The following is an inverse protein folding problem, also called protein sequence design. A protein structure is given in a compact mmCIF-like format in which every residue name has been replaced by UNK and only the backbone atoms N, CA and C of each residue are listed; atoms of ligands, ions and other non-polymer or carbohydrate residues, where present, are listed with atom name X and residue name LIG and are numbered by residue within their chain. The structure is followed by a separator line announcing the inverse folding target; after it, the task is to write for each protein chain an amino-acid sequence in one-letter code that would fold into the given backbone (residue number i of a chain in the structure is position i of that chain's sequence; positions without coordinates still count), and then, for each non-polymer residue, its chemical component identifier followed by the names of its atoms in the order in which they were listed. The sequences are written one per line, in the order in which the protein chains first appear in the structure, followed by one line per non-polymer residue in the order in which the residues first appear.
data_IF_349738876316
#
_entry.id   IF_349738876316
#
_cell.length_a   1.000
_cell.length_b   1.000
_cell.length_c   1.000
_cell.angle_alpha   90.00
_cell.angle_beta   90.00
_cell.angle_gamma   90.00
#
_symmetry.space_group_name_H-M   'P 1'
#
loop_
_entity.id
_entity.type
_entity.pdbx_description
1 polymer ?
#
# COMPACT_ATOMS: atom_id res chain seq x y z
N UNK A 1 58.48 31.58 20.17
CA UNK A 1 57.52 30.41 21.24
C UNK A 1 56.66 29.58 19.93
N UNK A 2 56.93 27.99 19.77
CA UNK A 2 56.61 27.43 19.33
C UNK A 2 54.83 26.83 19.23
N UNK A 3 54.10 27.09 17.46
CA UNK A 3 53.30 26.37 17.69
C UNK A 3 53.59 25.48 16.63
N UNK A 4 53.63 24.22 17.15
CA UNK A 4 53.84 23.02 16.34
C UNK A 4 52.40 22.80 15.56
N UNK A 5 51.83 22.66 14.64
CA UNK A 5 50.69 22.52 13.95
C UNK A 5 50.58 21.17 13.05
N UNK A 6 50.30 20.03 13.67
CA UNK A 6 50.09 18.65 12.66
C UNK A 6 49.39 19.29 11.55
N UNK A 7 49.57 18.86 10.52
CA UNK A 7 49.05 18.49 9.39
C UNK A 7 49.23 17.29 8.82
N UNK A 8 47.97 16.37 9.13
CA UNK A 8 48.25 14.84 8.96
C UNK A 8 48.07 14.76 7.28
N UNK A 9 48.96 13.87 6.84
CA UNK A 9 49.14 14.03 5.25
C UNK A 9 47.70 12.59 4.74
N UNK A 10 46.41 12.57 5.15
CA UNK A 10 45.93 11.75 5.02
C UNK A 10 44.94 12.39 3.78
N UNK A 11 45.30 13.54 2.91
CA UNK A 11 44.19 13.53 1.85
C UNK A 11 45.27 13.61 0.32
N UNK A 12 46.04 12.19 0.69
CA UNK A 12 46.38 12.10 -1.26
C UNK A 12 45.66 10.36 -1.78
N UNK A 13 45.14 10.68 -2.59
CA UNK A 13 44.61 10.22 -3.28
C UNK A 13 43.72 8.97 -3.23
N UNK A 14 42.14 9.17 -3.21
CA UNK A 14 41.33 7.56 -4.30
C UNK A 14 40.36 8.44 -5.02
N UNK A 15 40.59 9.20 -6.00
CA UNK A 15 39.48 9.57 -6.86
C UNK A 15 39.40 7.79 -7.28
N UNK A 16 38.34 7.12 -6.44
CA UNK A 16 37.68 5.98 -6.80
C UNK A 16 36.85 6.16 -7.95
N UNK A 17 36.86 6.25 -9.38
CA UNK A 17 35.77 5.73 -10.16
C UNK A 17 34.94 5.11 -9.73
N UNK A 18 33.93 6.02 -9.92
CA UNK A 18 32.03 5.50 -9.71
C UNK A 18 32.29 4.60 -11.36
N UNK A 19 32.95 3.42 -10.97
CA UNK A 19 32.06 2.53 -11.99
C UNK A 19 30.69 2.51 -11.74
N UNK A 20 30.10 2.56 -12.67
CA UNK A 20 28.85 2.43 -12.85
C UNK A 20 28.54 0.86 -13.01
N UNK A 21 28.59 0.01 -12.23
CA UNK A 21 28.68 -1.39 -12.16
C UNK A 21 27.18 -1.08 -12.38
N UNK A 22 26.35 -1.18 -13.61
CA UNK A 22 24.99 -1.84 -14.29
C UNK A 22 24.91 -3.64 -13.17
N UNK A 23 24.69 -3.11 -12.14
CA UNK A 23 24.42 -4.43 -10.85
C UNK A 23 22.97 -4.68 -12.08
N UNK A 24 23.07 -6.21 -12.38
CA UNK A 24 22.06 -6.86 -13.35
C UNK A 24 21.43 -6.84 -12.12
N UNK A 25 19.86 -5.94 -12.40
CA UNK A 25 18.80 -6.05 -11.95
C UNK A 25 18.30 -7.60 -11.62
N UNK A 26 18.37 -8.14 -10.30
CA UNK A 26 18.39 -9.94 -10.29
C UNK A 26 16.29 -9.88 -10.09
N UNK A 27 16.26 -9.64 -11.12
CA UNK A 27 14.29 -9.87 -11.40
C UNK A 27 13.82 -11.24 -10.29
N UNK A 28 13.84 -11.14 -9.41
CA UNK A 28 13.60 -12.19 -8.49
C UNK A 28 12.07 -12.51 -8.54
N UNK A 29 11.30 -13.16 -9.72
CA UNK A 29 10.03 -13.01 -9.49
C UNK A 29 9.86 -14.23 -9.06
N UNK A 30 8.39 -14.37 -7.97
CA UNK A 30 8.12 -15.44 -7.25
C UNK A 30 6.09 -15.60 -7.54
N UNK A 31 6.36 -16.39 -8.18
CA UNK A 31 4.94 -17.42 -8.70
C UNK A 31 3.92 -17.14 -7.50
N UNK A 32 4.07 -16.47 -6.19
CA UNK A 32 3.02 -16.14 -5.43
C UNK A 32 1.63 -15.52 -5.78
N UNK A 33 0.45 -15.90 -5.57
CA UNK A 33 -0.97 -15.38 -6.00
C UNK A 33 -0.24 -13.56 -4.76
N UNK A 34 -0.99 -12.83 -5.94
CA UNK A 34 -1.01 -10.96 -5.49
C UNK A 34 -2.26 -11.04 -5.16
N UNK A 35 -2.45 -10.33 -4.10
CA UNK A 35 -3.52 -9.77 -3.44
C UNK A 35 -4.32 -8.36 -4.41
N UNK A 36 -5.88 -8.36 -5.17
CA UNK A 36 -5.55 -7.71 -5.99
C UNK A 36 -5.89 -6.09 -4.82
N UNK A 37 -5.73 -5.20 -5.35
CA UNK A 37 -5.68 -3.98 -4.83
C UNK A 37 -6.33 -3.24 -4.58
N UNK A 38 -7.36 -3.25 -5.79
CA UNK A 38 -8.21 -2.26 -5.57
C UNK A 38 -9.55 -3.05 -4.52
N UNK A 39 -9.55 -4.19 -4.76
CA UNK A 39 -10.47 -4.90 -3.79
C UNK A 39 -10.22 -5.06 -1.92
N UNK A 40 -8.50 -5.14 -1.93
CA UNK A 40 -8.40 -4.93 -0.47
C UNK A 40 -8.40 -3.16 -0.20
N UNK A 41 -8.40 -2.25 -0.94
CA UNK A 41 -8.97 -1.10 -0.88
C UNK A 41 -10.33 -0.71 -0.06
N UNK A 42 -10.99 -1.47 -0.57
CA UNK A 42 -12.76 -1.50 -0.72
C UNK A 42 -12.92 -2.33 0.56
N UNK A 43 -12.55 -3.30 0.50
CA UNK A 43 -13.40 -4.56 1.74
C UNK A 43 -12.54 -5.00 2.66
N UNK A 44 -12.58 -4.85 3.52
CA UNK A 44 -11.67 -5.50 5.13
C UNK A 44 -12.38 -6.53 5.86
N UNK A 45 -10.95 -7.75 5.58
CA UNK A 45 -11.25 -9.33 5.82
C UNK A 45 -11.86 -9.40 7.81
N UNK A 46 -12.95 -10.18 8.13
CA UNK A 46 -13.43 -10.09 9.31
C UNK A 46 -13.01 -11.59 9.17
N UNK A 47 -13.82 -12.23 10.78
CA UNK A 47 -13.08 -13.47 11.15
C UNK A 47 -13.56 -14.61 10.17
N UNK A 48 -15.24 -14.40 9.73
CA UNK A 48 -16.00 -14.85 8.96
C UNK A 48 -16.13 -15.15 7.34
N UNK A 49 -16.00 -13.72 7.30
CA UNK A 49 -16.53 -12.80 6.28
C UNK A 49 -15.73 -11.31 5.43
N UNK A 50 -16.33 -10.26 5.03
CA UNK A 50 -15.49 -9.32 4.54
C UNK A 50 -16.68 -7.74 4.22
N UNK A 51 -15.90 -6.67 5.02
CA UNK A 51 -17.35 -5.77 5.44
C UNK A 51 -16.70 -4.98 4.19
N UNK A 52 -17.28 -3.72 4.18
CA UNK A 52 -17.34 -2.38 2.93
C UNK A 52 -17.59 -1.42 3.49
N UNK A 53 -17.37 -0.50 2.90
CA UNK A 53 -18.56 1.16 3.30
C UNK A 53 -19.68 0.53 2.14
N UNK A 54 -20.79 1.46 2.80
CA UNK A 54 -21.86 1.98 1.83
C UNK A 54 -22.13 2.05 0.79
N UNK A 55 -22.47 2.15 -0.48
CA UNK A 55 -22.35 3.25 -1.52
C UNK A 55 -23.37 3.87 -1.84
N UNK A 56 -23.21 5.45 -2.49
CA UNK A 56 -24.61 6.08 -3.12
C UNK A 56 -24.50 7.39 -1.93
N UNK A 57 -23.66 7.49 -0.72
CA UNK A 57 -22.95 9.20 0.06
C UNK A 57 -22.17 9.80 -0.30
N UNK A 58 -21.77 9.83 -1.32
CA UNK A 58 -20.26 10.77 -1.79
C UNK A 58 -21.28 12.36 -1.97
N UNK A 59 -22.18 12.29 -3.45
CA UNK A 59 -22.55 13.46 -3.90
C UNK A 59 -24.07 13.28 -4.11
N UNK A 60 -24.97 14.11 -4.73
CA UNK A 60 -25.87 13.98 -5.32
C UNK A 60 -27.39 13.77 -4.87
N UNK A 61 -27.50 13.92 -3.31
CA UNK A 61 -27.90 13.97 -2.05
C UNK A 61 -28.95 14.92 -1.52
N UNK A 62 -29.43 16.08 -2.69
CA UNK A 62 -29.96 17.16 -2.60
C UNK A 62 -31.37 16.76 -2.06
N UNK A 63 -32.65 16.94 -1.35
CA UNK A 63 -33.78 16.78 -1.37
C UNK A 63 -33.93 15.33 -0.50
N UNK A 64 -32.88 14.61 -0.67
CA UNK A 64 -32.59 13.51 0.45
C UNK A 64 -33.41 13.43 1.56
N UNK A 65 -34.16 12.49 2.56
CA UNK A 65 -34.39 12.56 3.63
C UNK A 65 -33.33 12.47 4.15
N UNK A 66 -33.09 12.81 6.04
CA UNK A 66 -31.87 12.66 6.36
C UNK A 66 -32.21 11.00 7.17
N UNK A 67 -33.34 10.30 6.87
CA UNK A 67 -33.62 8.85 7.19
C UNK A 67 -32.61 7.94 6.27
N UNK A 68 -33.33 8.25 4.86
CA UNK A 68 -32.72 7.75 3.76
C UNK A 68 -30.84 7.32 4.11
N UNK A 69 -30.13 8.86 4.13
CA UNK A 69 -29.01 9.25 4.09
C UNK A 69 -28.32 8.20 5.40
N UNK A 70 -28.75 7.89 6.57
CA UNK A 70 -28.19 7.56 7.57
C UNK A 70 -28.22 5.85 7.33
N UNK A 71 -29.72 5.56 6.05
CA UNK A 71 -29.27 3.96 5.95
C UNK A 71 -28.13 3.87 4.84
N UNK A 72 -27.75 4.53 4.46
CA UNK A 72 -26.47 4.73 3.43
C UNK A 72 -25.07 4.77 4.05
N UNK A 73 -24.94 5.69 5.48
CA UNK A 73 -24.00 5.31 6.38
C UNK A 73 -23.56 4.16 6.64
N UNK A 74 -21.84 4.23 7.17
CA UNK A 74 -21.54 3.08 7.77
C UNK A 74 -21.04 1.76 7.23
N UNK A 75 -20.77 1.12 7.37
CA UNK A 75 -20.04 -0.50 6.98
C UNK A 75 -21.21 -1.92 6.95
N UNK A 76 -21.06 -2.53 5.69
CA UNK A 76 -22.15 -3.57 5.53
C UNK A 76 -21.33 -5.16 5.41
N UNK A 77 -21.81 -5.89 5.79
CA UNK A 77 -20.98 -7.63 4.92
C UNK A 77 -20.99 -7.75 3.76
N UNK A 78 -20.66 -8.20 3.64
CA UNK A 78 -20.15 -8.78 1.97
C UNK A 78 -21.58 -9.88 2.05
N UNK A 79 -22.65 -9.86 0.24
CA UNK A 79 -23.51 -10.72 0.50
C UNK A 79 -22.62 -11.93 0.17
N UNK A 80 -23.38 -13.59 0.40
CA UNK A 80 -22.93 -14.48 0.17
C UNK A 80 -22.03 -14.82 -1.17
N UNK A 81 -22.87 -14.36 -1.59
CA UNK A 81 -22.84 -14.54 -3.67
C UNK A 81 -21.22 -13.94 -3.81
N UNK A 82 -20.74 -13.07 -3.06
CA UNK A 82 -19.46 -12.85 -3.36
C UNK A 82 -18.13 -12.93 -2.70
N UNK A 83 -18.89 -13.71 -1.93
CA UNK A 83 -17.52 -14.19 -0.76
C UNK A 83 -16.79 -14.82 -1.55
N UNK A 84 -16.73 -15.94 -2.01
CA UNK A 84 -16.07 -16.69 -2.66
C UNK A 84 -15.68 -16.17 -4.04
N UNK A 85 -15.78 -14.96 -4.14
CA UNK A 85 -14.69 -14.12 -5.12
C UNK A 85 -13.51 -13.48 -4.20
N UNK A 86 -13.94 -12.80 -3.01
CA UNK A 86 -13.10 -12.20 -2.17
C UNK A 86 -12.47 -12.78 -1.75
N UNK A 87 -12.40 -14.17 -1.36
CA UNK A 87 -11.65 -14.76 -0.81
C UNK A 87 -10.48 -15.48 -2.05
N UNK A 88 -10.44 -15.17 -3.47
CA UNK A 88 -9.31 -15.72 -4.87
C UNK A 88 -8.68 -14.23 -4.49
N UNK A 89 -9.68 -12.86 -4.55
CA UNK A 89 -8.98 -11.53 -4.64
C UNK A 89 -7.76 -11.14 -3.85
N UNK A 90 -8.61 -11.67 -2.77
CA UNK A 90 -7.67 -11.55 -1.37
C UNK A 90 -7.34 -12.70 -0.48
N UNK A 91 -5.80 -13.52 -0.59
CA UNK A 91 -5.68 -14.57 -0.27
C UNK A 91 -4.81 -14.01 1.24
N UNK A 92 -4.53 -13.03 1.28
CA UNK A 92 -3.18 -12.88 2.33
C UNK A 92 -4.42 -12.16 3.41
#
# INVERSE_FOLDING_TARGET
MFFSSFINPIFKNCVSTFMGGQGASLMLTRNLMKTHKGAAKRWRKTADSFKRGKAGRSHGNAGWSRRSLKALSGKTLAHETHIKHLKRLMPN
#
